data_IF_004538517305
#
_entry.id   IF_004538517305
#
_cell.length_a   1.000
_cell.length_b   1.000
_cell.length_c   1.000
_cell.angle_alpha   90.00
_cell.angle_beta   90.00
_cell.angle_gamma   90.00
#
_symmetry.space_group_name_H-M   'P 1'
#
loop_
_entity.id
_entity.type
_entity.pdbx_description
1 polymer ?
#
# COMPACT_ATOMS: atom_id res chain seq x y z
N UNK A 1 -42.57 -11.87 23.92
CA UNK A 1 -42.00 -11.34 22.40
C UNK A 1 -40.59 -10.49 23.05
N UNK A 2 -39.90 -10.89 23.29
CA UNK A 2 -38.90 -10.06 23.93
C UNK A 2 -37.58 -9.93 22.80
N UNK A 3 -37.55 -8.25 22.34
CA UNK A 3 -36.31 -8.06 21.66
C UNK A 3 -35.03 -8.05 22.37
N UNK A 4 -34.43 -8.93 21.24
CA UNK A 4 -33.02 -9.57 21.29
C UNK A 4 -31.96 -7.99 21.08
N UNK A 5 -31.35 -7.35 22.17
CA UNK A 5 -30.65 -6.41 21.86
C UNK A 5 -29.54 -7.05 22.06
N UNK A 6 -28.90 -7.55 20.70
CA UNK A 6 -27.55 -7.80 20.53
C UNK A 6 -26.46 -6.51 21.39
N UNK A 7 -25.96 -6.93 22.70
CA UNK A 7 -25.06 -6.41 23.38
C UNK A 7 -23.52 -6.95 23.09
N UNK A 8 -22.63 -5.89 22.22
CA UNK A 8 -21.69 -6.30 22.10
C UNK A 8 -20.82 -6.09 23.16
N UNK A 9 -19.87 -6.87 23.58
CA UNK A 9 -19.16 -7.14 24.83
C UNK A 9 -18.47 -4.93 25.27
N UNK A 10 -18.68 -4.13 26.10
CA UNK A 10 -18.07 -3.28 26.26
C UNK A 10 -16.01 -3.18 25.46
N UNK A 11 -16.42 -3.09 24.58
CA UNK A 11 -14.67 -2.55 24.15
C UNK A 11 -14.82 -1.09 24.54
N UNK A 12 -14.16 -0.55 25.87
CA UNK A 12 -13.10 0.86 25.87
C UNK A 12 -13.43 2.07 25.01
N UNK A 13 -14.85 2.68 25.37
CA UNK A 13 -15.20 3.91 24.27
C UNK A 13 -13.44 4.86 23.59
N UNK A 14 -12.71 4.40 23.16
CA UNK A 14 -11.99 5.23 22.09
C UNK A 14 -13.02 5.79 21.55
N UNK A 15 -13.25 6.96 21.40
CA UNK A 15 -13.42 8.46 21.04
C UNK A 15 -13.12 8.39 19.64
N UNK A 16 -13.76 7.36 18.64
CA UNK A 16 -13.77 7.56 17.40
C UNK A 16 -13.88 9.04 16.51
N UNK A 17 -12.90 9.19 16.09
CA UNK A 17 -12.90 10.56 15.62
C UNK A 17 -13.91 10.75 14.05
N UNK A 18 -14.75 11.43 13.96
CA UNK A 18 -15.64 11.20 13.44
C UNK A 18 -15.36 12.47 11.56
N UNK A 19 -14.91 11.71 11.42
CA UNK A 19 -14.24 12.60 10.09
C UNK A 19 -15.41 13.12 8.66
N UNK A 20 -16.36 12.45 8.76
CA UNK A 20 -17.27 12.81 7.88
C UNK A 20 -18.86 12.11 7.46
N UNK A 21 -19.38 12.44 6.79
CA UNK A 21 -20.52 11.51 6.79
C UNK A 21 -21.26 11.40 4.56
N UNK A 22 -21.11 9.80 4.39
CA UNK A 22 -21.48 9.51 3.10
C UNK A 22 -22.84 10.45 2.66
N UNK A 23 -22.33 10.81 1.59
CA UNK A 23 -23.70 11.18 0.28
C UNK A 23 -23.91 10.43 -0.74
N UNK A 24 -25.05 10.50 -0.85
CA UNK A 24 -25.17 9.98 -2.28
C UNK A 24 -24.72 11.20 -3.47
N UNK A 25 -24.14 10.29 -4.91
CA UNK A 25 -23.59 10.75 -5.73
C UNK A 25 -24.25 10.01 -6.93
N UNK A 26 -23.76 10.54 -8.54
CA UNK A 26 -24.18 9.76 -9.47
C UNK A 26 -23.69 8.71 -9.29
N UNK A 27 -22.45 8.14 -8.70
CA UNK A 27 -21.30 7.56 -8.77
C UNK A 27 -21.76 6.18 -7.72
N UNK A 28 -22.39 6.57 -6.60
CA UNK A 28 -23.00 5.53 -5.78
C UNK A 28 -23.44 6.45 -4.59
N UNK A 29 -23.58 5.39 -3.23
CA UNK A 29 -22.81 4.60 -2.95
C UNK A 29 -22.57 3.33 -3.56
N UNK A 30 -22.24 2.43 -4.31
CA UNK A 30 -21.91 1.34 -4.49
C UNK A 30 -20.44 0.06 -3.50
N UNK A 31 -20.81 -1.37 -3.89
CA UNK A 31 -19.79 -2.17 -2.61
C UNK A 31 -18.06 -1.52 -3.59
N UNK A 32 -17.94 -0.75 -4.57
CA UNK A 32 -17.00 -0.81 -4.76
C UNK A 32 -16.30 0.94 -4.63
N UNK A 33 -17.04 2.06 -4.52
CA UNK A 33 -17.05 2.90 -4.06
C UNK A 33 -18.42 3.99 -3.12
N UNK A 34 -17.67 4.80 -2.56
CA UNK A 34 -19.01 5.49 -2.17
C UNK A 34 -17.85 6.97 -2.31
N UNK A 35 -18.74 8.18 -1.86
CA UNK A 35 -18.02 9.76 -1.19
C UNK A 35 -18.77 10.18 -0.02
N UNK A 36 -18.28 10.88 0.56
CA UNK A 36 -18.37 10.94 2.00
C UNK A 36 -18.07 12.71 2.22
N UNK A 37 -18.92 13.93 2.56
CA UNK A 37 -18.74 15.29 3.04
C UNK A 37 -17.89 15.10 3.77
N UNK A 38 -17.02 15.64 3.66
CA UNK A 38 -15.78 15.48 5.05
C UNK A 38 -16.37 16.67 6.24
N UNK A 39 -16.02 16.67 7.16
CA UNK A 39 -16.92 17.83 8.39
C UNK A 39 -15.28 18.58 8.43
N UNK A 40 -15.74 19.92 8.20
CA UNK A 40 -15.23 21.29 8.61
C UNK A 40 -14.46 21.20 9.55
N UNK A 41 -12.97 20.96 9.28
CA UNK A 41 -12.53 21.30 10.83
C UNK A 41 -11.54 22.48 10.25
N UNK A 42 -10.95 22.72 11.30
CA UNK A 42 -9.09 23.62 11.22
C UNK A 42 -8.21 23.05 10.77
N UNK A 43 -7.94 22.00 10.68
CA UNK A 43 -6.98 20.87 10.48
C UNK A 43 -7.19 20.12 9.44
N UNK A 44 -6.42 19.55 8.33
CA UNK A 44 -6.67 18.98 7.25
C UNK A 44 -6.99 17.03 7.93
N UNK A 45 -8.70 16.69 7.71
CA UNK A 45 -8.65 15.86 8.64
C UNK A 45 -8.36 14.69 8.04
N UNK A 46 -8.06 14.47 6.57
CA UNK A 46 -8.03 13.81 5.77
C UNK A 46 -7.86 13.62 4.66
N UNK A 47 -6.44 12.76 4.44
CA UNK A 47 -5.72 12.94 2.85
C UNK A 47 -5.63 11.88 2.31
N UNK A 48 -5.62 12.07 0.56
CA UNK A 48 -5.75 11.20 -0.36
C UNK A 48 -4.83 9.84 -0.10
N UNK A 49 -4.93 8.63 -0.19
CA UNK A 49 -3.94 7.54 0.07
C UNK A 49 -4.30 7.00 1.78
N UNK A 50 -5.45 8.07 2.25
CA UNK A 50 -5.62 7.40 4.11
C UNK A 50 -6.27 6.76 3.84
N UNK A 51 -6.13 5.61 4.86
CA UNK A 51 -7.43 4.61 5.64
C UNK A 51 -8.98 5.30 6.32
N UNK A 52 -10.22 4.70 6.17
CA UNK A 52 -11.30 5.37 7.21
C UNK A 52 -11.27 4.07 7.30
N UNK A 53 -12.89 4.51 7.90
CA UNK A 53 -13.47 3.44 8.53
C UNK A 53 -14.85 3.37 8.91
N UNK A 54 -15.73 2.49 8.58
CA UNK A 54 -17.41 2.93 8.76
C UNK A 54 -18.24 1.57 9.46
N UNK A 55 -19.07 1.66 10.21
CA UNK A 55 -19.88 0.86 10.60
C UNK A 55 -20.91 0.35 9.63
N UNK A 56 -20.90 -1.69 9.26
CA UNK A 56 -21.63 -1.61 8.72
C UNK A 56 -22.65 -3.03 9.30
N UNK A 57 -23.71 -3.40 8.78
CA UNK A 57 -24.40 -4.62 9.16
C UNK A 57 -23.64 -5.65 9.53
N UNK A 58 -22.67 -5.94 8.51
CA UNK A 58 -21.72 -6.73 7.94
C UNK A 58 -20.23 -6.94 8.28
N UNK A 59 -19.83 -6.17 9.87
CA UNK A 59 -18.88 -5.60 10.06
C UNK A 59 -18.00 -4.57 9.98
N UNK A 60 -16.95 -3.90 10.29
CA UNK A 60 -16.61 -2.73 10.32
C UNK A 60 -15.84 -2.59 8.75
N UNK A 61 -16.35 -2.01 8.00
CA UNK A 61 -16.08 -1.25 7.01
C UNK A 61 -14.51 -0.42 6.39
N UNK A 62 -13.49 -1.06 5.90
CA UNK A 62 -12.79 -0.87 5.80
C UNK A 62 -12.06 0.11 4.06
N UNK A 63 -12.20 1.68 4.17
CA UNK A 63 -11.66 2.02 2.90
C UNK A 63 -10.34 2.82 2.75
N UNK A 64 -9.73 2.98 1.55
CA UNK A 64 -9.09 3.76 1.17
C UNK A 64 -9.69 5.26 0.11
N UNK A 65 -8.87 6.55 0.98
CA UNK A 65 -9.62 7.88 0.02
C UNK A 65 -8.54 7.31 -1.10
N UNK A 66 -9.49 7.82 -2.07
CA UNK A 66 -8.71 7.69 -3.66
C UNK A 66 -8.60 9.22 -4.02
N UNK A 67 -9.45 10.45 -3.88
CA UNK A 67 -9.47 11.39 -4.18
C UNK A 67 -10.30 12.54 -2.93
N UNK A 68 -9.59 13.52 -2.99
CA UNK A 68 -10.55 14.49 -2.19
C UNK A 68 -10.62 15.79 -3.03
N UNK A 69 -11.73 16.09 -3.30
CA UNK A 69 -12.27 16.97 -4.06
C UNK A 69 -13.00 18.78 -3.02
N UNK A 70 -12.20 19.43 -3.28
CA UNK A 70 -12.69 20.93 -2.91
C UNK A 70 -13.88 21.47 -4.04
N UNK A 71 -15.12 21.61 -3.12
CA UNK A 71 -16.18 22.16 -4.35
C UNK A 71 -17.16 23.08 -3.86
N UNK A 72 -17.92 24.08 -4.44
CA UNK A 72 -18.59 25.23 -4.28
C UNK A 72 -19.65 25.08 -5.39
N UNK A 73 -20.81 24.74 -5.40
CA UNK A 73 -22.04 25.10 -6.27
C UNK A 73 -21.94 26.41 -7.04
N UNK A 74 -21.56 27.60 -6.26
CA UNK A 74 -21.95 28.76 -7.48
C UNK A 74 -20.49 28.64 -8.12
N UNK A 75 -19.63 28.03 -7.97
CA UNK A 75 -18.63 28.34 -8.90
C UNK A 75 -18.92 27.09 -10.27
N UNK A 76 -20.00 26.50 -9.77
CA UNK A 76 -20.04 24.92 -10.57
C UNK A 76 -20.93 25.73 -11.77
N UNK A 77 -21.20 26.92 -12.27
CA UNK A 77 -21.68 27.13 -13.61
C UNK A 77 -21.03 28.29 -14.11
N UNK A 78 -20.12 28.33 -15.36
CA UNK A 78 -19.57 29.45 -16.11
C UNK A 78 -20.23 30.59 -16.05
N UNK A 79 -21.72 30.41 -16.49
CA UNK A 79 -22.39 31.69 -16.74
C UNK A 79 -22.52 33.02 -15.64
N UNK A 80 -22.68 31.68 -14.12
CA UNK A 80 -22.66 32.68 -12.75
C UNK A 80 -21.48 33.51 -12.69
N UNK A 81 -20.03 32.39 -12.48
CA UNK A 81 -18.89 33.05 -12.36
C UNK A 81 -18.56 33.99 -13.31
N UNK A 82 -19.07 34.19 -14.56
CA UNK A 82 -18.76 35.04 -15.65
C UNK A 82 -19.55 36.45 -15.33
N UNK A 83 -20.67 36.48 -15.17
CA UNK A 83 -21.85 37.57 -14.54
C UNK A 83 -21.44 38.28 -13.49
N UNK A 84 -20.60 37.29 -12.80
CA UNK A 84 -19.91 37.70 -11.40
C UNK A 84 -18.48 38.51 -11.49
N UNK A 85 -17.89 38.15 -12.55
CA UNK A 85 -16.39 38.45 -12.56
C UNK A 85 -16.85 39.98 -13.53
N UNK A 86 -17.71 40.06 -14.44
CA UNK A 86 -18.09 41.18 -15.17
C UNK A 86 -18.83 42.74 -14.32
N UNK A 87 -19.36 42.53 -13.16
CA UNK A 87 -20.01 43.68 -12.33
C UNK A 87 -19.02 43.89 -11.48
N UNK A 88 -18.07 43.39 -11.31
CA UNK A 88 -16.65 44.45 -10.56
C UNK A 88 -16.73 44.50 -9.39
N UNK A 89 -17.64 43.92 -8.81
CA UNK A 89 -18.10 43.49 -7.33
C UNK A 89 -17.22 42.58 -6.51
N UNK A 90 -16.51 42.72 -5.22
CA UNK A 90 -15.42 41.26 -4.89
C UNK A 90 -16.77 40.91 -4.46
N UNK A 91 -16.26 39.50 -4.77
CA UNK A 91 -17.28 38.14 -4.50
C UNK A 91 -17.34 37.51 -3.64
N UNK A 92 -16.43 38.14 -2.59
CA UNK A 92 -16.64 37.98 -1.38
C UNK A 92 -17.33 38.39 -0.26
N UNK A 93 -18.00 39.74 -0.91
CA UNK A 93 -18.64 40.54 -0.23
C UNK A 93 -19.98 40.23 -0.52
N UNK A 94 -20.47 39.69 -1.42
CA UNK A 94 -21.98 39.38 -1.44
C UNK A 94 -22.45 37.58 -1.64
N UNK A 95 -21.34 36.83 -1.25
CA UNK A 95 -21.47 35.54 -0.37
C UNK A 95 -20.37 35.02 -0.06
N UNK A 96 -20.56 34.72 1.05
CA UNK A 96 -19.25 34.19 2.05
C UNK A 96 -19.03 32.81 1.18
N UNK A 97 -18.15 32.35 0.59
CA UNK A 97 -17.75 31.60 -0.77
C UNK A 97 -17.16 30.48 0.58
N UNK A 98 -16.47 30.91 1.48
CA UNK A 98 -15.94 29.90 2.43
C UNK A 98 -16.54 29.60 3.05
N UNK A 99 -17.73 29.95 3.38
CA UNK A 99 -18.81 28.98 4.24
C UNK A 99 -19.67 28.02 3.12
N UNK A 100 -19.76 27.78 1.97
CA UNK A 100 -19.85 27.18 0.62
C UNK A 100 -19.00 26.24 0.41
N UNK A 101 -17.87 26.67 0.29
CA UNK A 101 -16.85 25.61 0.23
C UNK A 101 -16.86 24.29 1.09
N UNK A 102 -16.81 23.39 0.33
CA UNK A 102 -16.70 22.22 1.15
C UNK A 102 -15.79 20.90 0.15
N UNK A 103 -15.66 20.57 1.27
CA UNK A 103 -14.33 18.67 0.85
C UNK A 103 -15.19 17.45 0.44
N UNK A 104 -15.00 17.20 -0.43
CA UNK A 104 -15.92 15.76 -0.66
C UNK A 104 -15.12 14.77 -0.75
N UNK A 105 -14.74 13.62 -0.02
CA UNK A 105 -13.74 12.51 -0.29
C UNK A 105 -14.40 11.07 -1.16
N UNK A 106 -13.45 10.57 -2.30
CA UNK A 106 -13.95 9.37 -3.19
C UNK A 106 -13.36 8.28 -2.31
N UNK A 107 -13.82 7.39 -2.01
CA UNK A 107 -12.79 6.35 -1.14
C UNK A 107 -13.66 4.68 -2.18
N UNK A 108 -12.57 4.20 -1.66
CA UNK A 108 -12.48 2.25 -1.82
C UNK A 108 -12.93 1.29 -1.11
N UNK A 109 -13.89 0.99 -0.91
CA UNK A 109 -13.79 -0.10 0.01
C UNK A 109 -12.50 -1.53 -0.29
N UNK A 110 -12.06 -1.49 0.43
CA UNK A 110 -10.76 -2.49 0.90
C UNK A 110 -11.63 -4.09 0.60
N UNK A 111 -12.25 -3.98 1.96
CA UNK A 111 -13.11 -5.27 2.79
C UNK A 111 -13.92 -4.50 4.20
N UNK A 112 -14.56 -5.78 4.26
CA UNK A 112 -15.17 -6.12 5.55
C UNK A 112 -14.09 -6.81 6.95
N UNK A 113 -13.98 -6.09 7.97
CA UNK A 113 -13.23 -6.55 8.84
C UNK A 113 -14.10 -6.67 10.55
N UNK A 114 -13.93 -8.23 10.63
CA UNK A 114 -14.99 -8.25 11.92
C UNK A 114 -14.18 -9.76 12.31
N UNK A 115 -14.07 -10.03 13.92
CA UNK A 115 -13.51 -11.12 14.77
C UNK A 115 -11.70 -11.60 14.01
N UNK A 116 -11.27 -10.52 13.41
CA UNK A 116 -10.00 -11.09 12.57
C UNK A 116 -9.81 -11.39 11.61
N UNK A 117 -11.40 -11.77 10.38
CA UNK A 117 -11.72 -12.26 9.73
C UNK A 117 -11.77 -11.22 8.47
N UNK A 118 -11.24 -11.64 7.27
CA UNK A 118 -11.51 -10.51 6.05
C UNK A 118 -12.61 -10.78 5.57
N UNK A 119 -13.64 -10.21 5.11
CA UNK A 119 -14.63 -10.58 3.93
C UNK A 119 -14.81 -9.40 2.94
N UNK A 120 -15.15 -9.67 1.43
CA UNK A 120 -15.83 -9.18 0.65
C UNK A 120 -16.57 -8.04 0.43
N UNK A 121 -16.64 -6.94 0.38
CA UNK A 121 -17.96 -6.18 0.86
C UNK A 121 -18.48 -6.60 -0.08
N UNK A 122 -20.02 -6.84 0.46
CA UNK A 122 -21.26 -7.05 -0.58
C UNK A 122 -22.19 -6.82 -0.82
N UNK A 123 -22.59 -5.21 0.48
CA UNK A 123 -23.17 -4.31 0.32
C UNK A 123 -23.00 -2.68 0.80
N UNK A 124 -23.41 -2.30 0.08
CA UNK A 124 -22.94 -0.64 0.02
C UNK A 124 -23.17 0.18 0.92
N UNK A 125 -22.41 1.24 1.80
CA UNK A 125 -22.75 1.80 3.06
C UNK A 125 -23.94 3.05 2.47
N UNK A 126 -24.67 3.14 3.27
CA UNK A 126 -26.32 4.09 3.50
C UNK A 126 -25.52 5.27 3.63
N UNK A 127 -26.52 6.27 2.39
CA UNK A 127 -26.19 7.39 2.64
C UNK A 127 -26.39 7.96 4.26
N UNK A 128 -25.59 8.56 4.77
CA UNK A 128 -25.96 9.41 6.29
C UNK A 128 -25.52 8.89 6.98
N UNK A 129 -24.61 7.38 7.00
CA UNK A 129 -23.81 6.79 7.84
C UNK A 129 -22.02 7.83 7.88
N UNK A 130 -22.02 7.88 9.23
CA UNK A 130 -20.76 8.28 9.65
C UNK A 130 -19.67 7.82 9.12
N UNK A 131 -18.15 8.25 9.05
CA UNK A 131 -16.82 7.77 8.33
C UNK A 131 -16.08 8.47 9.59
N UNK A 132 -15.38 7.25 10.32
CA UNK A 132 -14.33 7.62 11.29
C UNK A 132 -13.15 7.46 10.59
N UNK A 133 -11.75 8.04 11.68
CA UNK A 133 -10.56 7.58 11.64
C UNK A 133 -10.24 6.36 11.80
N UNK A 134 -9.16 5.88 10.82
CA UNK A 134 -9.44 3.69 11.64
C UNK A 134 -8.30 4.13 12.71
N UNK A 135 -8.59 2.98 13.58
CA UNK A 135 -7.53 2.98 14.57
C UNK A 135 -6.61 2.34 14.08
N UNK A 136 -5.34 2.44 14.41
CA UNK A 136 -3.84 1.78 13.89
C UNK A 136 -3.82 0.38 14.59
N UNK A 137 -4.52 -0.06 15.41
CA UNK A 137 -4.45 -1.49 16.05
C UNK A 137 -5.61 -2.17 14.55
N UNK A 138 -6.27 -1.51 14.63
CA UNK A 138 -7.47 -2.69 13.08
C UNK A 138 -6.69 -2.04 12.04
N UNK A 139 -5.84 -1.43 11.55
CA UNK A 139 -5.36 -0.81 10.19
C UNK A 139 -4.31 -1.89 10.55
N UNK A 140 -3.25 -2.03 10.88
CA UNK A 140 -2.26 -2.96 11.77
C UNK A 140 -2.90 -4.15 11.05
N UNK A 141 -3.88 -4.58 11.93
CA UNK A 141 -4.38 -5.88 11.47
C UNK A 141 -4.80 -6.24 9.87
N UNK A 142 -5.36 -5.33 9.92
CA UNK A 142 -6.60 -5.27 8.52
C UNK A 142 -5.58 -5.58 7.22
N UNK A 143 -4.19 -5.13 7.54
CA UNK A 143 -2.96 -5.04 6.44
C UNK A 143 -2.35 -6.56 6.70
N UNK A 144 -2.31 -7.11 7.65
CA UNK A 144 -2.02 -8.49 8.08
C UNK A 144 -0.27 -8.02 8.55
N UNK A 145 -0.12 -6.89 8.93
CA UNK A 145 1.44 -6.55 9.49
C UNK A 145 1.91 -7.31 10.49
N UNK A 146 3.17 -7.66 10.86
CA UNK A 146 3.94 -8.81 12.24
C UNK A 146 4.50 -7.49 12.80
N UNK A 147 3.74 -6.88 14.05
CA UNK A 147 4.49 -5.81 14.82
C UNK A 147 5.84 -6.44 15.29
N UNK A 148 5.81 -7.88 15.78
CA UNK A 148 7.15 -8.86 16.53
C UNK A 148 7.97 -8.42 15.51
N UNK A 149 7.82 -9.91 14.71
CA UNK A 149 8.57 -10.83 13.68
C UNK A 149 8.88 -10.04 12.17
N UNK A 150 7.89 -8.92 12.00
CA UNK A 150 7.83 -8.46 10.62
C UNK A 150 9.52 -7.92 10.42
N UNK A 151 9.67 -7.69 8.79
CA UNK A 151 10.77 -6.89 8.40
C UNK A 151 10.24 -5.83 8.06
N UNK A 152 10.56 -4.43 8.53
CA UNK A 152 10.31 -3.20 8.43
C UNK A 152 10.55 -2.23 7.25
N UNK A 153 9.87 -2.20 6.12
CA UNK A 153 10.02 -1.38 4.98
C UNK A 153 9.31 0.01 5.22
N UNK A 154 9.28 0.43 6.69
CA UNK A 154 9.21 2.35 6.94
C UNK A 154 7.34 2.28 7.15
N UNK A 155 6.97 3.27 6.85
CA UNK A 155 5.66 3.62 7.91
C UNK A 155 4.45 3.60 6.37
N UNK A 156 3.33 3.31 7.27
CA UNK A 156 1.83 3.28 6.73
C UNK A 156 1.55 4.99 6.31
N UNK A 157 1.58 5.65 4.99
CA UNK A 157 1.09 6.82 4.60
C UNK A 157 -0.04 7.35 5.81
N UNK A 158 0.61 8.27 6.29
CA UNK A 158 -0.82 9.12 7.08
C UNK A 158 -1.26 8.26 8.37
N UNK A 159 -0.08 7.50 8.98
CA UNK A 159 -0.77 6.60 10.30
C UNK A 159 0.69 6.02 11.09
N UNK A 160 0.55 6.60 12.22
CA UNK A 160 2.12 6.08 12.86
C UNK A 160 2.03 4.62 13.11
N UNK A 161 2.08 3.69 12.06
CA UNK A 161 1.99 2.68 11.78
C UNK A 161 3.35 2.16 11.60
N UNK A 162 3.90 1.19 11.67
CA UNK A 162 5.26 0.66 10.98
C UNK A 162 4.79 -0.49 10.40
N UNK A 163 5.21 -0.39 8.86
CA UNK A 163 5.27 -1.29 7.89
C UNK A 163 5.83 -2.68 7.91
N UNK A 164 5.62 -3.65 9.11
CA UNK A 164 6.64 -4.52 9.31
C UNK A 164 5.78 -6.03 8.47
N UNK A 165 6.52 -6.14 7.38
CA UNK A 165 6.07 -7.45 6.34
C UNK A 165 6.48 -8.80 7.30
N UNK A 166 5.04 -9.61 6.87
CA UNK A 166 5.28 -11.04 7.55
C UNK A 166 6.44 -11.30 6.74
N UNK A 167 7.70 -12.16 7.38
CA UNK A 167 8.73 -12.94 6.82
C UNK A 167 8.21 -14.15 5.75
N UNK A 168 7.08 -14.85 6.17
CA UNK A 168 6.90 -16.36 5.93
C UNK A 168 6.25 -15.90 4.74
N UNK A 169 5.03 -14.89 4.88
CA UNK A 169 3.90 -14.35 3.80
C UNK A 169 4.61 -14.12 2.46
N UNK A 170 5.63 -13.30 3.08
CA UNK A 170 6.43 -12.78 1.87
C UNK A 170 7.36 -13.66 0.79
N UNK A 171 7.75 -14.81 2.22
CA UNK A 171 8.78 -15.61 1.19
C UNK A 171 8.19 -16.85 0.68
N UNK A 172 7.08 -17.17 1.50
CA UNK A 172 6.06 -18.30 0.89
C UNK A 172 5.99 -18.69 -0.68
N UNK A 173 5.89 -17.50 -0.99
CA UNK A 173 5.57 -17.37 -2.12
C UNK A 173 6.94 -16.40 -3.11
N UNK A 174 7.02 -16.30 -4.52
CA UNK A 174 7.58 -15.60 -4.98
C UNK A 174 7.05 -14.03 -4.83
N UNK A 175 8.34 -13.03 -4.66
CA UNK A 175 7.62 -11.43 -4.58
C UNK A 175 8.66 -10.64 -5.76
N UNK A 176 7.89 -9.81 -6.18
CA UNK A 176 8.43 -9.38 -7.45
C UNK A 176 8.54 -7.58 -6.61
N UNK A 177 9.74 -6.97 -6.66
CA UNK A 177 9.50 -5.47 -6.78
C UNK A 177 9.71 -4.92 -7.78
N UNK A 178 8.86 -3.81 -8.37
CA UNK A 178 8.44 -3.17 -9.74
C UNK A 178 8.60 -1.52 -9.33
N UNK A 179 9.37 -0.73 -9.64
CA UNK A 179 9.45 0.67 -9.96
C UNK A 179 10.08 1.22 -11.23
N UNK A 180 10.17 2.67 -11.14
CA UNK A 180 10.99 3.38 -12.38
C UNK A 180 12.05 3.51 -11.86
N UNK A 181 13.30 3.71 -13.00
CA UNK A 181 14.10 4.07 -12.47
C UNK A 181 14.26 5.29 -11.83
N UNK A 182 14.89 5.64 -10.38
CA UNK A 182 14.92 6.63 -9.57
C UNK A 182 13.87 6.22 -8.27
N UNK A 183 13.04 5.61 -8.57
CA UNK A 183 11.69 5.34 -7.73
C UNK A 183 11.56 4.51 -6.42
N UNK A 184 13.27 4.36 -6.03
CA UNK A 184 13.64 3.63 -4.63
C UNK A 184 13.20 1.79 -4.61
N UNK A 185 13.43 1.44 -6.01
CA UNK A 185 13.81 0.03 -5.94
C UNK A 185 15.00 -0.43 -5.12
N UNK A 186 16.01 -0.21 -5.39
CA UNK A 186 17.07 -0.66 -5.22
C UNK A 186 17.58 -0.28 -3.89
N UNK A 187 16.69 0.59 -3.34
CA UNK A 187 16.61 1.37 -1.39
C UNK A 187 15.77 0.65 -1.08
N UNK A 188 14.60 -0.17 -1.47
CA UNK A 188 13.78 -0.73 -0.69
C UNK A 188 14.16 -2.42 -0.46
N UNK A 189 15.43 -2.55 -2.04
CA UNK A 189 15.98 -4.12 -1.61
C UNK A 189 17.12 -3.86 -0.58
N UNK A 190 18.02 -2.74 -0.26
CA UNK A 190 18.66 -2.41 0.54
C UNK A 190 17.67 -2.38 2.29
N UNK A 191 16.92 -1.93 2.30
CA UNK A 191 16.40 -2.08 3.49
C UNK A 191 15.64 -3.87 4.07
N UNK A 192 15.27 -4.40 2.88
CA UNK A 192 14.66 -5.36 3.27
C UNK A 192 16.33 -6.58 3.46
N UNK A 193 17.27 -6.01 2.98
CA UNK A 193 18.39 -7.11 2.90
C UNK A 193 19.13 -6.55 4.62
N UNK A 194 18.71 -5.62 4.96
CA UNK A 194 19.59 -4.83 6.41
C UNK A 194 18.45 -5.74 7.48
N UNK A 195 17.14 -4.99 7.02
CA UNK A 195 16.15 -5.96 8.14
C UNK A 195 16.20 -7.47 8.21
N UNK A 196 16.80 -8.31 7.36
CA UNK A 196 17.00 -9.56 6.99
C UNK A 196 18.20 -9.89 7.76
N UNK A 197 19.17 -9.48 7.70
CA UNK A 197 20.98 -9.06 7.94
C UNK A 197 20.61 -9.46 9.80
N UNK A 198 19.92 -7.68 9.93
CA UNK A 198 19.53 -7.44 11.26
C UNK A 198 18.10 -8.33 12.41
N UNK A 199 17.84 -9.26 11.33
CA UNK A 199 17.29 -10.21 12.25
C UNK A 199 17.69 -11.21 13.59
N UNK A 200 17.30 -11.00 14.29
CA UNK A 200 17.79 -12.22 15.62
C UNK A 200 17.41 -13.45 15.13
N UNK A 201 18.22 -14.33 15.40
CA UNK A 201 18.35 -15.51 15.40
C UNK A 201 17.13 -16.32 15.90
N UNK A 202 16.64 -16.44 16.60
CA UNK A 202 15.53 -16.47 17.51
C UNK A 202 13.76 -16.81 16.46
N UNK A 203 14.13 -15.77 15.38
CA UNK A 203 12.94 -14.98 14.50
C UNK A 203 13.13 -16.51 13.16
N UNK A 204 14.44 -16.69 13.33
CA UNK A 204 15.02 -17.53 11.47
C UNK A 204 15.36 -16.56 10.93
N UNK A 205 16.80 -16.57 10.00
CA UNK A 205 17.60 -15.67 9.54
C UNK A 205 17.83 -15.95 8.38
N UNK A 206 17.02 -16.08 7.10
CA UNK A 206 17.56 -16.54 6.02
C UNK A 206 18.50 -16.10 5.30
N UNK A 207 19.63 -17.27 4.79
CA UNK A 207 20.73 -16.82 3.80
C UNK A 207 19.82 -15.95 2.87
N UNK A 208 20.82 -14.56 2.69
CA UNK A 208 20.51 -14.17 1.25
C UNK A 208 21.49 -14.23 -0.33
N UNK A 209 21.16 -14.27 -1.05
CA UNK A 209 21.93 -14.59 -2.83
C UNK A 209 21.55 -13.18 -3.40
N UNK A 210 22.32 -12.52 -3.74
CA UNK A 210 22.27 -11.09 -4.45
C UNK A 210 22.70 -11.51 -5.66
N UNK A 211 22.40 -11.43 -6.94
CA UNK A 211 22.78 -11.62 -8.29
C UNK A 211 22.68 -9.91 -8.69
N UNK A 212 23.80 -9.42 -8.31
CA UNK A 212 23.89 -7.74 -8.63
C UNK A 212 24.42 -7.63 -9.59
N UNK A 213 23.55 -7.37 -11.41
CA UNK A 213 24.73 -7.03 -12.70
C UNK A 213 25.28 -5.60 -12.13
N UNK A 214 24.70 -4.69 -11.52
CA UNK A 214 24.59 -3.34 -11.04
C UNK A 214 25.96 -2.71 -10.23
N UNK A 215 26.23 -3.79 -9.44
CA UNK A 215 27.10 -3.46 -8.37
C UNK A 215 26.30 -2.39 -7.32
N UNK A 216 25.28 -2.55 -7.23
CA UNK A 216 24.14 -1.50 -6.25
C UNK A 216 24.24 -2.04 -4.64
N UNK A 217 24.64 -3.30 -4.89
CA UNK A 217 24.74 -4.16 -3.16
C UNK A 217 26.50 -4.58 -2.46
N UNK A 218 27.46 -3.89 -3.30
CA UNK A 218 28.77 -4.17 -2.95
C UNK A 218 29.20 -3.61 -1.26
N UNK A 219 28.54 -2.09 -1.28
CA UNK A 219 28.44 -1.28 -0.21
C UNK A 219 28.18 -2.21 1.25
N UNK A 220 27.22 -3.24 0.91
CA UNK A 220 27.87 -4.26 2.32
C UNK A 220 29.00 -4.88 2.83
N UNK A 221 29.52 -5.01 2.05
CA UNK A 221 31.09 -5.54 2.24
C UNK A 221 31.77 -4.61 2.90
N UNK A 222 31.59 -3.53 2.69
CA UNK A 222 32.47 -2.38 3.15
C UNK A 222 31.70 -1.57 4.20
N UNK A 223 30.84 -1.52 4.56
CA UNK A 223 30.36 -1.67 5.53
C UNK A 223 30.36 -2.21 6.78
N UNK A 224 30.76 -1.64 8.04
CA UNK A 224 31.42 -2.28 9.39
C UNK A 224 30.59 -2.94 10.03
N UNK A 225 28.93 -2.15 10.18
CA UNK A 225 27.78 -3.40 10.83
C UNK A 225 27.57 -4.42 9.83
N UNK A 226 28.03 -4.59 8.87
CA UNK A 226 27.62 -5.88 7.58
C UNK A 226 28.90 -6.61 7.07
N UNK A 227 29.99 -6.38 6.85
CA UNK A 227 30.89 -6.58 5.97
C UNK A 227 31.45 -8.31 6.87
N UNK A 228 31.62 -8.36 7.96
CA UNK A 228 31.44 -9.70 8.55
C UNK A 228 30.66 -10.63 8.46
N UNK A 229 29.11 -10.53 7.98
CA UNK A 229 28.30 -10.84 7.26
C UNK A 229 28.18 -11.45 5.72
N UNK A 230 28.94 -10.88 5.20
CA UNK A 230 28.49 -10.30 3.59
C UNK A 230 29.77 -11.49 3.06
N UNK A 231 29.50 -11.72 1.87
CA UNK A 231 30.83 -12.12 0.94
C UNK A 231 30.38 -11.72 -0.07
N UNK A 232 31.51 -11.08 -0.78
CA UNK A 232 31.09 -10.78 -2.06
C UNK A 232 31.81 -11.90 -2.98
N UNK A 233 31.86 -12.46 -4.13
CA UNK A 233 31.92 -13.09 -5.28
C UNK A 233 32.23 -12.98 -6.43
N UNK A 234 33.45 -12.43 -6.75
CA UNK A 234 33.57 -11.50 -8.17
C UNK A 234 33.36 -12.36 -9.18
N UNK A 235 33.72 -11.77 -10.67
CA UNK A 235 34.00 -12.51 -11.68
C UNK A 235 35.51 -13.14 -11.58
N UNK A 236 35.88 -12.79 -10.72
CA UNK A 236 37.22 -14.31 -10.46
C UNK A 236 36.62 -15.26 -9.85
N UNK A 237 35.67 -15.06 -9.15
CA UNK A 237 35.45 -16.24 -7.88
C UNK A 237 34.24 -16.94 -8.52
N UNK A 238 34.17 -16.86 -9.58
CA UNK A 238 32.90 -17.75 -9.92
C UNK A 238 33.55 -18.10 -11.53
N UNK A 239 33.74 -19.63 -11.80
CA UNK A 239 34.12 -20.39 -12.71
C UNK A 239 33.12 -21.84 -13.09
N UNK A 240 32.75 -21.90 -14.65
CA UNK A 240 31.80 -22.82 -14.97
C UNK A 240 32.61 -23.74 -15.73
N UNK A 241 32.87 -24.93 -14.73
CA UNK A 241 33.13 -26.08 -15.74
C UNK A 241 32.42 -26.47 -16.68
N UNK A 242 33.32 -25.93 -17.51
CA UNK A 242 32.63 -26.60 -19.45
C UNK A 242 32.74 -27.48 -19.80
N UNK A 243 33.65 -28.21 -18.98
CA UNK A 243 33.78 -29.91 -19.74
C UNK A 243 32.64 -30.68 -18.72
N UNK A 244 31.63 -30.12 -17.74
CA UNK A 244 30.65 -30.58 -17.46
C UNK A 244 28.77 -29.58 -17.48
N UNK A 245 28.76 -29.13 -18.51
CA UNK A 245 28.28 -28.73 -19.37
C UNK A 245 27.72 -29.36 -20.13
N UNK A 246 26.38 -29.74 -20.44
CA UNK A 246 25.87 -30.43 -21.30
C UNK A 246 25.54 -29.38 -22.26
N UNK A 247 26.31 -30.41 -23.58
CA UNK A 247 25.55 -29.51 -25.17
C UNK A 247 24.05 -28.34 -25.14
N UNK A 248 23.39 -28.75 -24.56
CA UNK A 248 21.90 -27.93 -24.44
C UNK A 248 22.34 -27.00 -23.49
N UNK A 249 23.07 -27.19 -22.39
CA UNK A 249 23.37 -25.92 -21.19
C UNK A 249 24.07 -24.92 -22.21
N UNK A 250 25.47 -25.16 -22.78
CA UNK A 250 26.08 -24.51 -23.73
C UNK A 250 25.01 -23.32 -24.74
N UNK A 251 24.66 -24.55 -25.50
CA UNK A 251 23.37 -23.50 -26.42
C UNK A 251 22.90 -21.96 -25.60
N UNK A 252 22.07 -22.59 -24.34
CA UNK A 252 21.87 -21.54 -23.55
C UNK A 252 22.05 -20.34 -23.48
N UNK A 253 23.48 -20.32 -23.53
CA UNK A 253 24.42 -19.08 -23.42
C UNK A 253 25.07 -18.76 -25.02
N UNK A 254 24.77 -19.50 -26.30
CA UNK A 254 25.03 -19.43 -27.25
C UNK A 254 23.62 -19.42 -28.15
N UNK A 255 22.89 -18.47 -28.33
CA UNK A 255 21.25 -18.34 -28.66
C UNK A 255 21.38 -18.80 -30.62
N UNK A 256 22.73 -18.42 -31.23
CA UNK A 256 23.14 -18.93 -32.30
C UNK A 256 23.46 -20.28 -32.95
N UNK A 257 23.42 -21.32 -31.76
CA UNK A 257 23.51 -22.47 -32.31
C UNK A 257 22.40 -23.15 -33.23
N UNK A 258 22.72 -23.86 -34.16
CA UNK A 258 21.70 -24.58 -34.89
C UNK A 258 21.07 -25.72 -34.06
N UNK A 259 20.32 -26.09 -34.33
CA UNK A 259 19.70 -27.55 -34.26
C UNK A 259 20.40 -28.79 -34.49
N UNK A 260 21.57 -28.64 -35.71
CA UNK A 260 22.48 -29.33 -36.40
C UNK A 260 23.69 -29.54 -35.37
N UNK A 261 24.71 -28.37 -35.14
CA UNK A 261 25.52 -28.07 -34.67
C UNK A 261 25.18 -28.51 -33.13
N UNK A 262 24.18 -28.25 -32.24
CA UNK A 262 24.18 -28.78 -31.32
C UNK A 262 23.95 -30.24 -30.91
N UNK A 263 23.75 -30.78 -32.07
CA UNK A 263 23.24 -32.61 -31.86
C UNK A 263 25.30 -33.20 -32.74
N UNK A 264 25.59 -32.56 -33.17
CA UNK A 264 27.11 -32.52 -33.36
C UNK A 264 28.08 -32.78 -32.29
N UNK A 265 27.74 -30.94 -31.57
CA UNK A 265 28.55 -31.04 -30.02
C UNK A 265 27.99 -31.61 -28.79
N UNK A 266 26.61 -32.20 -28.96
CA UNK A 266 26.34 -33.71 -28.15
C UNK A 266 26.90 -34.86 -28.31
N UNK A 267 27.73 -34.93 -29.27
CA UNK A 267 28.49 -36.25 -29.81
C UNK A 267 29.96 -36.14 -28.98
N UNK A 268 30.23 -34.96 -29.20
CA UNK A 268 31.73 -34.61 -28.52
C UNK A 268 32.01 -34.42 -27.22
N UNK A 269 31.34 -33.90 -26.45
CA UNK A 269 31.13 -33.63 -25.05
C UNK A 269 29.80 -33.92 -24.36
#
# INVERSE_FOLDING_TARGET
MESNKFLFPNVKSYSMQEIGVVISSPEGPTSDKFSFVIKDEKEIPVRKGQFVQLETPEGLLIARVSEIIKTNRYFMRAESVREYERTGRNLFDIFPIDRWEYLVAKAIPLGIFSDGMHRRVSFPPSPGQKVFKISEKTLAQFLGLDEEKGLNIGKVEFHEIDSKLNLTKLFQKHCCILSQTGFGKSHLVSVLIEEILDRKEEHGKPAIIVVDPHGEYHGFAEDEKYMTRTKVFDKNSISIATHKLSANQICEFQPFITSVERRELAKII
#
